data_IF_912773530157
#
_entry.id   IF_912773530157
#
_cell.length_a   1.000
_cell.length_b   1.000
_cell.length_c   1.000
_cell.angle_alpha   90.00
_cell.angle_beta   90.00
_cell.angle_gamma   90.00
#
_symmetry.space_group_name_H-M   'P 1'
#
loop_
_entity.id
_entity.type
_entity.pdbx_description
1 polymer ?
#
# COMPACT_ATOMS: atom_id res chain seq x y z
N UNK A 1 1.70 18.83 -14.57
CA UNK A 1 0.41 17.56 -14.37
C UNK A 1 -0.50 18.26 -13.61
N UNK A 2 -1.90 18.24 -13.57
CA UNK A 2 -3.05 18.01 -12.41
C UNK A 2 -3.36 16.89 -12.05
N UNK A 3 -2.94 16.73 -10.90
CA UNK A 3 -3.01 15.22 -10.06
C UNK A 3 -4.42 15.56 -9.52
N UNK A 4 -5.90 15.17 -9.67
CA UNK A 4 -7.15 15.46 -9.25
C UNK A 4 -6.84 15.03 -7.74
N UNK A 5 -7.80 15.93 -6.83
CA UNK A 5 -7.66 15.86 -5.42
C UNK A 5 -8.89 14.86 -5.60
N UNK A 6 -9.50 14.85 -6.52
CA UNK A 6 -11.04 14.31 -6.34
C UNK A 6 -11.42 13.40 -6.07
N UNK A 7 -10.82 12.53 -5.05
CA UNK A 7 -11.59 10.96 -4.72
C UNK A 7 -12.00 10.95 -3.50
N UNK A 8 -12.12 11.97 -2.47
CA UNK A 8 -13.00 11.82 -1.36
C UNK A 8 -13.62 13.64 -1.43
N UNK A 9 -14.01 13.97 -2.23
CA UNK A 9 -14.84 15.53 -1.13
C UNK A 9 -15.77 14.54 -0.83
N UNK A 10 -15.58 14.20 1.06
CA UNK A 10 -16.94 13.86 2.29
C UNK A 10 -17.72 14.52 2.29
N UNK A 11 -18.80 14.70 1.69
CA UNK A 11 -20.20 15.54 2.19
C UNK A 11 -20.43 14.93 3.31
N UNK A 12 -20.77 15.74 4.44
CA UNK A 12 -20.97 15.68 5.96
C UNK A 12 -22.43 15.01 6.05
N UNK A 13 -23.52 14.99 4.75
CA UNK A 13 -24.31 14.04 4.75
C UNK A 13 -24.55 12.89 3.57
N UNK A 14 -24.01 11.61 3.85
CA UNK A 14 -24.14 10.18 3.14
C UNK A 14 -25.38 9.91 3.64
N UNK A 15 -26.28 9.28 2.72
CA UNK A 15 -27.30 8.65 3.11
C UNK A 15 -27.51 7.37 3.95
N UNK A 16 -27.80 7.35 4.82
CA UNK A 16 -28.50 6.32 5.91
C UNK A 16 -28.37 5.29 5.21
N UNK A 17 -28.79 4.89 3.67
CA UNK A 17 -29.09 3.69 3.46
C UNK A 17 -27.45 3.01 3.17
N UNK A 18 -26.67 3.64 2.57
CA UNK A 18 -25.22 3.51 2.08
C UNK A 18 -24.60 2.60 2.88
N UNK A 19 -24.69 3.31 4.43
CA UNK A 19 -23.99 3.35 6.24
C UNK A 19 -24.36 1.65 5.83
N UNK A 20 -26.07 1.40 5.98
CA UNK A 20 -26.92 0.06 6.09
C UNK A 20 -26.15 -0.88 5.71
N UNK A 21 -25.89 -0.77 3.79
CA UNK A 21 -25.57 -1.61 3.36
C UNK A 21 -23.83 -2.18 3.82
N UNK A 22 -23.14 -1.00 3.98
CA UNK A 22 -21.45 -1.54 4.27
C UNK A 22 -21.35 -1.95 5.93
N UNK A 23 -22.72 -1.96 6.55
CA UNK A 23 -22.72 -2.70 8.02
C UNK A 23 -23.26 -4.15 7.58
N UNK A 24 -23.92 -4.67 6.71
CA UNK A 24 -23.90 -5.74 5.83
C UNK A 24 -23.15 -6.65 5.02
N UNK A 25 -22.05 -5.94 4.75
CA UNK A 25 -20.58 -6.85 4.49
C UNK A 25 -19.73 -6.50 5.55
N UNK A 26 -19.08 -6.12 6.96
CA UNK A 26 -18.83 -5.55 7.84
C UNK A 26 -19.27 -6.72 9.48
N UNK A 27 -18.38 -7.42 9.73
CA UNK A 27 -18.59 -8.15 10.71
C UNK A 27 -18.74 -7.44 11.93
N UNK A 28 -19.03 -7.03 13.08
CA UNK A 28 -19.19 -6.27 13.97
C UNK A 28 -19.31 -6.51 14.69
N UNK A 29 -18.57 -7.01 16.28
CA UNK A 29 -18.72 -7.38 17.57
C UNK A 29 -20.19 -7.68 18.09
N UNK A 30 -20.60 -8.45 18.59
CA UNK A 30 -21.79 -9.03 18.85
C UNK A 30 -22.56 -7.98 19.79
N UNK A 31 -21.33 -7.61 20.70
CA UNK A 31 -21.31 -6.42 22.18
C UNK A 31 -22.14 -5.26 22.05
N UNK A 32 -21.52 -4.86 20.81
CA UNK A 32 -21.64 -3.35 20.41
C UNK A 32 -23.39 -2.76 20.12
N UNK A 33 -24.02 -2.28 20.14
CA UNK A 33 -25.59 -1.57 20.44
C UNK A 33 -25.83 -0.85 18.63
N UNK A 34 -26.81 -0.90 18.34
CA UNK A 34 -26.99 -0.48 17.28
C UNK A 34 -26.45 0.81 17.15
N UNK A 35 -26.79 1.99 17.98
CA UNK A 35 -26.38 3.17 18.06
C UNK A 35 -24.70 3.44 18.45
N UNK A 36 -24.07 2.53 18.69
CA UNK A 36 -22.43 2.16 18.95
C UNK A 36 -21.67 1.99 17.29
N UNK A 37 -22.40 1.13 16.97
CA UNK A 37 -21.97 0.17 15.60
C UNK A 37 -22.21 1.58 14.24
N UNK A 38 -23.08 2.48 14.96
CA UNK A 38 -23.39 3.44 13.56
C UNK A 38 -22.64 4.45 13.97
N UNK A 39 -22.34 4.86 14.77
CA UNK A 39 -21.31 5.60 15.51
C UNK A 39 -19.88 5.51 14.89
N UNK A 40 -19.66 4.00 15.55
CA UNK A 40 -18.44 3.51 14.68
C UNK A 40 -18.20 3.60 12.94
N UNK A 41 -19.26 3.34 12.14
CA UNK A 41 -19.40 3.40 11.04
C UNK A 41 -19.01 4.79 10.45
N UNK A 42 -20.04 5.41 11.15
CA UNK A 42 -19.29 7.62 10.88
C UNK A 42 -18.02 7.74 11.36
N UNK A 43 -17.34 7.50 12.13
CA UNK A 43 -15.91 7.38 12.40
C UNK A 43 -15.34 6.96 11.37
N UNK A 44 -14.96 5.79 11.17
CA UNK A 44 -14.56 4.78 10.17
C UNK A 44 -14.24 5.79 8.61
N UNK A 45 -15.70 5.90 8.21
CA UNK A 45 -16.02 6.60 7.04
C UNK A 45 -15.08 8.19 7.06
N UNK A 46 -15.21 8.75 7.99
CA UNK A 46 -15.26 10.53 8.23
C UNK A 46 -13.34 10.28 8.17
N UNK A 47 -12.67 8.88 8.77
CA UNK A 47 -11.20 8.96 8.60
C UNK A 47 -10.53 8.01 7.68
N UNK A 48 -11.78 7.53 6.38
CA UNK A 48 -11.54 6.42 5.36
C UNK A 48 -9.95 7.05 4.96
N UNK A 49 -9.48 8.73 4.56
CA UNK A 49 -7.92 8.45 3.99
C UNK A 49 -7.01 8.24 5.05
N UNK A 50 -7.32 7.82 6.59
CA UNK A 50 -6.44 8.24 7.20
C UNK A 50 -6.01 6.52 7.60
N UNK A 51 -6.37 5.28 6.80
CA UNK A 51 -6.66 4.31 6.78
C UNK A 51 -5.80 3.54 5.41
N UNK A 52 -4.62 2.57 5.63
CA UNK A 52 -4.32 2.00 4.64
C UNK A 52 -5.13 0.99 4.12
N UNK A 53 -5.96 1.50 2.38
CA UNK A 53 -7.07 1.12 1.64
C UNK A 53 -5.46 0.20 0.33
N UNK A 54 -6.16 -0.93 0.43
CA UNK A 54 -5.13 -1.98 -0.37
C UNK A 54 -4.93 -1.46 -2.00
N UNK A 55 -5.77 -0.17 -1.82
CA UNK A 55 -5.52 0.06 -3.56
C UNK A 55 -4.67 1.70 -3.27
N UNK A 56 -4.32 1.59 -2.37
CA UNK A 56 -3.35 3.07 -2.27
C UNK A 56 -2.26 2.71 -2.08
N UNK A 57 -0.72 2.74 -2.88
CA UNK A 57 0.08 2.83 -2.77
C UNK A 57 1.05 3.27 -1.48
N UNK A 58 1.39 2.36 -0.66
CA UNK A 58 2.18 2.67 0.81
C UNK A 58 3.26 3.49 0.11
N UNK A 59 4.04 3.52 -1.10
CA UNK A 59 5.60 4.48 -0.97
C UNK A 59 5.67 5.55 -1.18
N UNK A 60 4.32 6.19 -1.10
CA UNK A 60 4.32 7.85 -1.05
C UNK A 60 4.26 8.57 0.29
N UNK A 61 4.89 7.95 0.92
CA UNK A 61 5.62 8.69 2.33
C UNK A 61 6.42 9.92 1.82
N UNK A 62 6.33 11.34 1.87
CA UNK A 62 7.00 11.97 1.15
C UNK A 62 8.21 12.47 2.70
N UNK A 63 9.24 12.51 2.28
CA UNK A 63 10.31 13.34 2.95
C UNK A 63 11.01 12.14 3.87
N UNK A 64 10.65 11.15 3.91
CA UNK A 64 11.46 9.55 3.97
C UNK A 64 12.84 9.24 3.23
N UNK A 65 13.11 10.45 2.57
CA UNK A 65 13.98 9.67 1.64
C UNK A 65 15.37 9.21 2.34
N UNK A 66 15.85 8.29 2.17
CA UNK A 66 17.23 7.90 2.48
C UNK A 66 18.18 7.99 1.33
N UNK A 67 19.16 8.61 1.74
CA UNK A 67 20.51 8.33 1.44
C UNK A 67 21.68 7.55 1.60
N UNK A 68 22.12 6.60 0.80
CA UNK A 68 22.82 5.45 1.21
C UNK A 68 24.43 5.69 0.69
N UNK A 69 25.03 5.64 1.37
CA UNK A 69 26.65 6.58 0.92
C UNK A 69 27.61 5.01 1.38
N UNK A 70 27.97 4.56 0.51
CA UNK A 70 29.05 3.52 0.65
C UNK A 70 30.83 4.36 0.80
N UNK A 71 31.23 3.62 1.82
CA UNK A 71 32.72 4.30 2.37
C UNK A 71 33.76 3.15 1.36
N UNK A 72 33.08 3.69 -0.11
CA UNK A 72 34.54 2.92 -1.00
C UNK A 72 34.31 3.44 -2.25
N UNK A 73 35.49 3.82 -2.81
CA UNK A 73 35.08 4.33 -4.32
C UNK A 73 35.24 3.45 -5.36
N UNK A 74 34.60 3.75 -6.49
CA UNK A 74 35.03 2.64 -7.52
C UNK A 74 35.93 2.22 -7.83
N UNK A 75 36.14 1.19 -8.62
CA UNK A 75 34.95 -0.10 -8.73
C UNK A 75 34.46 -1.02 -7.63
N UNK A 76 33.07 -0.92 -7.18
CA UNK A 76 32.76 -1.56 -6.17
C UNK A 76 32.71 -2.75 -6.30
N UNK A 77 33.22 -3.65 -5.09
CA UNK A 77 33.31 -5.38 -4.95
C UNK A 77 32.85 -6.15 -5.54
N UNK A 78 33.50 -7.30 -6.19
CA UNK A 78 32.62 -8.16 -7.17
C UNK A 78 32.13 -8.79 -6.26
N UNK A 79 31.59 -9.23 -5.07
CA UNK A 79 31.20 -9.85 -4.24
C UNK A 79 29.58 -9.29 -4.44
N UNK A 80 29.17 -8.07 -4.76
CA UNK A 80 27.83 -7.79 -5.33
C UNK A 80 27.05 -8.00 -6.54
N UNK A 81 27.72 -8.77 -7.55
CA UNK A 81 27.65 -9.44 -8.29
C UNK A 81 27.30 -10.91 -8.01
N UNK A 82 26.62 -11.15 -7.42
CA UNK A 82 26.34 -12.59 -6.94
C UNK A 82 25.27 -13.02 -8.29
N UNK A 83 24.97 -14.08 -8.74
CA UNK A 83 24.26 -14.46 -9.16
C UNK A 83 22.97 -15.08 -8.29
N UNK A 84 21.37 -14.94 -8.92
CA UNK A 84 20.58 -15.38 -7.81
C UNK A 84 20.60 -16.95 -7.54
N UNK A 85 20.46 -17.24 -6.26
CA UNK A 85 20.29 -18.53 -6.05
C UNK A 85 19.38 -19.53 -6.60
N UNK A 86 19.88 -20.75 -7.07
CA UNK A 86 18.75 -21.28 -7.48
C UNK A 86 17.65 -21.79 -6.93
N UNK A 87 16.44 -21.78 -7.28
CA UNK A 87 15.20 -21.80 -6.61
C UNK A 87 14.47 -23.04 -6.95
N UNK A 88 13.48 -23.67 -6.43
CA UNK A 88 12.39 -24.49 -6.74
C UNK A 88 11.28 -23.79 -7.33
N UNK A 89 10.69 -24.53 -8.62
CA UNK A 89 9.76 -24.18 -9.46
C UNK A 89 8.77 -23.77 -8.61
N UNK A 90 8.52 -23.81 -7.64
CA UNK A 90 6.83 -24.13 -6.65
C UNK A 90 7.71 -22.31 -5.89
N UNK A 91 8.49 -22.00 -5.27
CA UNK A 91 9.24 -20.94 -4.63
C UNK A 91 9.14 -20.16 -5.39
N UNK A 92 9.30 -20.56 -6.91
CA UNK A 92 9.90 -19.52 -7.71
C UNK A 92 7.73 -18.82 -8.02
N UNK A 93 7.25 -19.33 -8.14
CA UNK A 93 5.91 -18.97 -8.57
C UNK A 93 5.25 -18.31 -7.41
N UNK A 94 5.47 -18.72 -6.06
CA UNK A 94 5.11 -18.06 -5.40
C UNK A 94 5.74 -16.44 -5.27
N UNK A 95 7.15 -16.62 -4.83
CA UNK A 95 7.82 -15.19 -5.08
C UNK A 95 7.18 -14.05 -5.85
N UNK A 96 7.07 -14.73 -7.45
CA UNK A 96 6.57 -13.91 -8.45
C UNK A 96 5.49 -13.22 -8.07
N UNK A 97 4.25 -14.34 -7.16
CA UNK A 97 3.30 -13.45 -6.98
C UNK A 97 3.25 -11.98 -5.76
N UNK A 98 3.93 -12.60 -5.07
CA UNK A 98 4.83 -11.51 -3.89
C UNK A 98 5.28 -10.26 -4.72
N UNK A 99 6.11 -10.49 -5.36
CA UNK A 99 7.06 -9.69 -6.52
C UNK A 99 6.03 -8.63 -7.00
N UNK A 100 4.77 -9.61 -8.09
CA UNK A 100 3.94 -8.41 -8.34
C UNK A 100 2.81 -7.89 -7.55
N UNK A 101 2.52 -8.44 -6.18
CA UNK A 101 2.23 -6.88 -5.86
C UNK A 101 3.07 -6.09 -5.58
N UNK A 102 4.16 -6.21 -4.81
CA UNK A 102 4.85 -5.10 -4.33
C UNK A 102 5.16 -4.04 -5.67
N UNK A 103 5.32 -4.66 -7.10
CA UNK A 103 5.05 -3.58 -7.98
C UNK A 103 4.15 -2.58 -8.03
N UNK A 104 2.82 -3.56 -7.69
CA UNK A 104 1.32 -2.63 -7.87
C UNK A 104 1.60 -1.85 -6.96
N UNK A 105 1.75 -1.96 -5.84
CA UNK A 105 2.07 -0.97 -4.39
C UNK A 105 2.71 0.00 -4.49
N UNK A 106 3.89 0.23 -5.61
CA UNK A 106 5.01 0.95 -6.36
C UNK A 106 5.96 0.93 -4.71
N UNK A 107 6.34 -0.08 -4.30
CA UNK A 107 7.12 -0.24 -3.25
C UNK A 107 8.77 -0.87 -3.80
N UNK A 108 8.47 -1.38 -4.75
CA UNK A 108 9.54 -1.80 -5.91
C UNK A 108 9.31 -1.42 -6.99
N UNK A 109 10.63 -1.15 -8.35
CA UNK A 109 10.28 -0.97 -9.46
C UNK A 109 11.60 -1.51 -10.27
N UNK A 110 11.21 -1.65 -11.25
CA UNK A 110 12.36 -2.26 -12.14
C UNK A 110 13.10 -1.20 -12.57
N UNK A 111 14.41 -1.64 -12.19
CA UNK A 111 15.52 -0.73 -12.97
C UNK A 111 16.21 -1.26 -13.54
N UNK A 112 16.86 -0.41 -15.05
CA UNK A 112 17.49 -0.83 -16.17
C UNK A 112 19.06 -0.92 -16.02
N UNK A 113 19.71 -1.62 -16.25
CA UNK A 113 21.27 -1.95 -16.45
C UNK A 113 21.98 -0.96 -16.75
N UNK A 114 21.21 0.09 -17.20
CA UNK A 114 22.21 1.71 -17.53
C UNK A 114 21.14 2.78 -17.08
N UNK A 115 20.30 2.88 -15.99
CA UNK A 115 19.43 3.60 -15.53
C UNK A 115 20.69 4.09 -14.21
N UNK A 116 21.45 5.73 -14.46
CA UNK A 116 22.02 5.95 -13.61
C UNK A 116 21.03 6.47 -12.47
N UNK A 117 20.97 6.42 -10.89
CA UNK A 117 19.97 6.40 -9.78
C UNK A 117 20.68 8.04 -9.53
#
# INVERSE_FOLDING_TARGET
>A
MKFSFDIYQISAQDPIEELLDESREGQFSTTLTSKQKLSLLKMLRKNRPEFAIGEEPLGKIRGHDIELYLHGERPYLPMLRKHPYPESLETRKEIKKDINGLLDMDVIRRIGHNEIL
#
